data_IF_222737464264
#
_entry.id   IF_222737464264
#
_cell.length_a   1.000
_cell.length_b   1.000
_cell.length_c   1.000
_cell.angle_alpha   90.00
_cell.angle_beta   90.00
_cell.angle_gamma   90.00
#
_symmetry.space_group_name_H-M   'P 1'
#
loop_
_entity.id
_entity.type
_entity.pdbx_description
1 polymer ?
#
# COMPACT_ATOMS: atom_id res chain seq x y z
N UNK A 1 -21.71 -0.99 3.84
CA UNK A 1 -20.67 -2.10 3.50
C UNK A 1 -19.25 -2.22 3.30
N UNK A 2 -18.15 -2.24 4.06
CA UNK A 2 -16.55 -2.61 4.44
C UNK A 2 -16.15 -2.67 3.02
N UNK A 3 -15.43 -1.96 2.96
CA UNK A 3 -14.55 -1.76 1.25
C UNK A 3 -13.91 -3.09 0.99
N UNK A 4 -13.76 -3.72 0.03
CA UNK A 4 -13.61 -5.00 -0.34
C UNK A 4 -12.12 -5.45 -0.22
N UNK A 5 -10.90 -4.22 -0.25
CA UNK A 5 -9.34 -4.08 0.34
C UNK A 5 -9.23 -4.95 1.14
N UNK A 6 -9.77 -5.34 2.26
CA UNK A 6 -9.36 -5.60 2.98
C UNK A 6 -8.98 -7.56 3.33
N UNK A 7 -10.01 -7.71 2.59
CA UNK A 7 -9.81 -9.28 2.69
C UNK A 7 -9.19 -9.89 1.40
N UNK A 8 -8.78 -8.67 0.60
CA UNK A 8 -7.66 -9.73 -0.11
C UNK A 8 -6.52 -9.71 -0.11
N UNK A 9 -5.56 -11.06 -0.16
CA UNK A 9 -4.50 -11.08 -0.04
C UNK A 9 -3.70 -11.39 -1.11
N UNK A 10 -2.54 -11.23 -1.27
CA UNK A 10 -1.56 -10.94 -2.31
C UNK A 10 -0.44 -11.54 -2.15
N UNK A 11 0.56 -12.54 -2.50
CA UNK A 11 1.86 -13.18 -2.42
C UNK A 11 2.62 -13.21 -3.50
N UNK A 12 3.49 -12.97 -3.15
CA UNK A 12 4.27 -13.33 -4.42
C UNK A 12 5.91 -13.52 -4.16
N UNK A 13 6.54 -14.39 -5.02
CA UNK A 13 8.17 -14.80 -5.38
C UNK A 13 8.33 -14.51 -6.59
N UNK A 14 9.37 -13.49 -6.41
CA UNK A 14 9.99 -12.86 -7.41
C UNK A 14 11.65 -12.87 -7.57
N UNK A 15 11.74 -13.67 -8.41
CA UNK A 15 13.54 -13.64 -9.40
C UNK A 15 14.01 -11.75 -9.60
N UNK A 16 14.74 -11.48 -8.90
CA UNK A 16 15.36 -10.33 -9.11
C UNK A 16 15.93 -10.23 -9.96
N UNK A 17 17.20 -11.00 -10.41
CA UNK A 17 18.30 -11.07 -11.42
C UNK A 17 17.11 -11.66 -12.57
N UNK A 18 16.60 -12.32 -12.88
CA UNK A 18 16.00 -12.34 -13.98
C UNK A 18 14.81 -11.72 -14.44
N UNK A 19 14.26 -10.80 -13.27
CA UNK A 19 13.18 -9.85 -13.14
C UNK A 19 11.90 -10.72 -13.29
N UNK A 20 11.69 -11.55 -13.37
CA UNK A 20 10.39 -12.58 -13.45
C UNK A 20 9.67 -13.34 -11.85
N UNK A 21 8.50 -13.00 -12.45
CA UNK A 21 7.42 -14.04 -10.99
C UNK A 21 7.92 -14.83 -10.96
N UNK A 22 8.16 -15.67 -9.98
CA UNK A 22 8.24 -17.67 -9.96
C UNK A 22 6.92 -18.07 -9.49
N UNK A 23 5.98 -17.14 -8.72
CA UNK A 23 4.63 -17.35 -8.10
C UNK A 23 4.18 -16.42 -7.61
N UNK A 24 2.73 -16.83 -7.86
CA UNK A 24 1.83 -15.58 -7.08
C UNK A 24 0.43 -15.91 -7.02
N UNK A 25 -0.14 -15.39 -5.23
CA UNK A 25 -1.23 -16.00 -4.68
C UNK A 25 -2.03 -14.66 -4.82
N UNK A 26 -3.62 -14.79 -4.99
CA UNK A 26 -4.26 -14.02 -4.73
C UNK A 26 -5.34 -14.73 -4.33
N UNK A 27 -5.84 -14.49 -2.51
CA UNK A 27 -7.00 -14.38 -2.02
C UNK A 27 -7.98 -14.00 -1.59
N UNK A 28 -8.99 -14.51 -2.18
CA UNK A 28 -10.22 -12.73 -1.63
C UNK A 28 -11.18 -13.99 -1.08
N UNK A 29 -10.81 -14.21 0.32
CA UNK A 29 -12.06 -15.35 1.18
C UNK A 29 -11.93 -14.23 2.69
N UNK A 30 -12.97 -14.72 3.17
CA UNK A 30 -13.48 -14.50 4.74
C UNK A 30 -12.95 -14.94 6.02
N UNK A 31 -11.99 -15.88 5.31
CA UNK A 31 -10.96 -16.11 6.49
C UNK A 31 -10.14 -15.24 7.36
N UNK A 32 -9.64 -15.49 8.46
CA UNK A 32 -9.04 -14.72 9.48
C UNK A 32 -7.58 -14.93 8.75
N UNK A 33 -7.08 -13.69 8.85
CA UNK A 33 -5.71 -13.42 8.01
C UNK A 33 -4.20 -14.18 8.86
N UNK A 34 -4.46 -14.57 9.95
CA UNK A 34 -3.70 -15.01 11.17
C UNK A 34 -3.66 -16.41 11.13
N UNK A 35 -4.23 -17.09 10.51
CA UNK A 35 -4.51 -18.76 10.10
C UNK A 35 -4.49 -19.31 8.78
N UNK A 36 -4.22 -18.29 7.75
CA UNK A 36 -4.29 -18.54 6.30
C UNK A 36 -2.50 -17.93 5.66
N UNK A 37 -2.33 -17.23 6.70
CA UNK A 37 -0.91 -16.09 5.60
C UNK A 37 0.18 -17.31 5.72
N UNK A 38 0.79 -18.19 6.90
CA UNK A 38 1.87 -19.01 6.66
C UNK A 38 1.75 -20.35 5.88
N UNK A 39 0.53 -20.71 5.74
CA UNK A 39 0.53 -22.00 5.15
C UNK A 39 0.46 -21.67 3.44
N UNK A 40 -0.01 -20.79 2.97
CA UNK A 40 0.14 -20.16 1.64
C UNK A 40 1.37 -19.45 1.65
N UNK A 41 2.15 -19.06 2.11
CA UNK A 41 3.68 -18.67 1.93
C UNK A 41 4.12 -19.76 1.74
N UNK A 42 4.06 -20.76 2.54
CA UNK A 42 4.48 -22.44 2.43
C UNK A 42 4.52 -22.92 1.40
N UNK A 43 3.57 -23.09 0.58
CA UNK A 43 2.54 -24.00 -0.17
C UNK A 43 2.83 -22.59 -1.81
N UNK A 44 3.27 -21.35 -2.12
CA UNK A 44 4.10 -20.66 -3.02
C UNK A 44 5.43 -21.07 -3.05
N UNK A 45 6.12 -20.81 -1.72
CA UNK A 45 7.60 -21.19 -1.87
C UNK A 45 7.95 -22.65 -2.41
N UNK A 46 7.17 -23.36 -2.28
CA UNK A 46 7.40 -24.60 -2.61
C UNK A 46 6.92 -25.35 -3.86
N UNK A 47 5.44 -24.50 -4.05
CA UNK A 47 5.56 -24.64 -6.09
C UNK A 47 5.82 -23.62 -6.84
N UNK A 48 6.89 -22.99 -6.49
CA UNK A 48 7.78 -22.12 -6.83
C UNK A 48 9.25 -23.05 -6.90
N UNK A 49 9.10 -24.27 -6.67
CA UNK A 49 10.07 -25.37 -6.23
C UNK A 49 11.58 -24.35 -5.44
N UNK A 50 11.00 -23.65 -4.30
CA UNK A 50 12.13 -22.86 -3.42
C UNK A 50 11.84 -23.61 -2.64
N UNK A 51 13.30 -23.51 -1.63
CA UNK A 51 12.91 -23.52 -0.02
C UNK A 51 12.60 -22.49 0.50
N UNK A 52 12.59 -22.14 1.92
CA UNK A 52 12.47 -20.81 3.02
C UNK A 52 13.99 -20.09 2.48
N UNK A 53 14.87 -20.90 2.52
CA UNK A 53 16.89 -20.50 2.59
C UNK A 53 16.64 -20.02 1.52
N UNK A 54 16.15 -20.32 0.14
CA UNK A 54 16.52 -19.74 -1.28
C UNK A 54 16.15 -18.15 -1.13
N UNK A 55 15.42 -17.44 -0.28
CA UNK A 55 14.63 -16.57 0.02
C UNK A 55 15.45 -15.38 1.11
N UNK A 56 15.81 -14.69 -0.35
CA UNK A 56 17.22 -13.48 -0.14
C UNK A 56 16.76 -12.33 0.56
N UNK A 57 15.07 -11.90 0.70
CA UNK A 57 14.81 -10.70 1.20
C UNK A 57 13.08 -10.84 1.01
N UNK A 58 12.92 -10.29 2.70
CA UNK A 58 11.12 -10.67 2.95
C UNK A 58 11.12 -9.41 2.91
N UNK A 59 10.31 -8.77 1.99
CA UNK A 59 9.14 -7.78 1.58
C UNK A 59 7.91 -7.52 1.93
N UNK A 60 7.39 -6.37 2.89
CA UNK A 60 5.99 -6.18 3.13
C UNK A 60 5.91 -4.67 2.70
N UNK A 61 3.83 -4.37 2.16
CA UNK A 61 3.77 -3.12 2.43
C UNK A 61 3.33 -2.63 3.99
N UNK A 62 4.10 -1.93 4.46
CA UNK A 62 4.07 -0.99 6.12
C UNK A 62 2.95 -0.32 5.92
N UNK A 63 2.23 0.21 5.04
CA UNK A 63 1.44 1.27 4.87
C UNK A 63 1.15 2.33 3.97
N UNK A 64 0.11 3.08 3.74
CA UNK A 64 -1.05 3.33 4.77
C UNK A 64 -2.18 1.81 4.40
N UNK A 65 -2.55 1.45 5.36
CA UNK A 65 -3.48 0.18 5.14
C UNK A 65 -4.46 -0.26 6.41
N UNK A 66 -5.06 -1.18 6.15
CA UNK A 66 -5.58 -1.81 7.56
C UNK A 66 -4.86 -2.33 8.70
N UNK A 67 -5.19 -1.32 9.99
CA UNK A 67 -4.10 -0.93 11.20
C UNK A 67 -3.92 -3.12 11.65
N UNK A 68 -5.17 -3.83 11.94
CA UNK A 68 -5.18 -5.12 12.01
C UNK A 68 -3.95 -5.79 10.83
N UNK A 69 -4.25 -5.46 9.42
CA UNK A 69 -3.55 -6.36 8.34
C UNK A 69 -2.01 -6.31 8.27
N UNK A 70 -2.07 -4.81 8.41
CA UNK A 70 -0.26 -4.10 8.68
C UNK A 70 0.32 -4.96 9.46
N UNK A 71 -0.20 -5.22 11.04
CA UNK A 71 0.27 -5.73 12.27
C UNK A 71 0.95 -7.43 11.86
N UNK A 72 -0.21 -8.04 11.40
CA UNK A 72 -0.27 -9.49 11.15
C UNK A 72 0.39 -9.72 9.93
N UNK A 73 0.96 -8.99 8.36
CA UNK A 73 1.82 -8.89 7.40
C UNK A 73 3.85 -8.40 8.34
N UNK A 74 3.70 -7.98 9.22
CA UNK A 74 4.72 -7.40 9.37
C UNK A 74 5.25 -8.53 10.89
N UNK A 75 4.35 -8.61 11.08
CA UNK A 75 4.56 -9.80 12.45
C UNK A 75 5.08 -11.07 11.64
N UNK A 76 3.98 -11.67 10.59
CA UNK A 76 4.83 -12.44 9.89
C UNK A 76 6.46 -12.35 9.13
N UNK A 77 6.26 -11.26 8.49
CA UNK A 77 7.83 -10.97 7.45
C UNK A 77 8.71 -10.97 8.93
N UNK A 78 8.35 -10.53 9.60
CA UNK A 78 9.48 -10.21 11.11
C UNK A 78 9.79 -11.57 11.87
N UNK A 79 8.94 -12.57 11.48
CA UNK A 79 9.36 -14.22 12.35
C UNK A 79 9.82 -14.62 11.42
N UNK A 80 9.57 -14.88 9.52
CA UNK A 80 10.67 -15.41 8.79
C UNK A 80 12.26 -15.14 8.80
N UNK A 81 11.79 -13.93 8.14
CA UNK A 81 13.28 -13.32 8.51
C UNK A 81 14.30 -13.29 9.51
N UNK A 82 13.47 -12.91 11.10
CA UNK A 82 14.48 -13.50 12.21
C UNK A 82 14.91 -14.69 12.45
N UNK A 83 13.85 -15.84 11.82
CA UNK A 83 14.19 -17.14 11.59
C UNK A 83 15.07 -17.76 10.81
N UNK A 84 15.42 -16.75 9.69
CA UNK A 84 16.38 -17.62 8.86
C UNK A 84 17.38 -16.31 8.52
N UNK A 85 17.06 -15.23 9.88
CA UNK A 85 18.74 -14.31 9.26
C UNK A 85 18.45 -13.55 7.86
N UNK A 86 17.77 -13.33 7.67
CA UNK A 86 17.40 -12.69 6.40
C UNK A 86 16.71 -11.49 6.37
N UNK A 87 17.50 -10.35 5.67
CA UNK A 87 16.95 -8.92 5.66
C UNK A 87 15.01 -8.43 5.17
N UNK A 88 14.73 -7.71 5.72
CA UNK A 88 13.30 -7.30 5.29
C UNK A 88 13.36 -5.93 4.69
N UNK A 89 12.31 -5.62 4.02
CA UNK A 89 11.96 -4.34 2.85
C UNK A 89 10.38 -3.99 3.63
N UNK A 90 10.75 -2.61 4.15
CA UNK A 90 9.35 -2.30 4.02
C UNK A 90 9.07 -1.18 3.05
N UNK A 91 7.46 -1.75 2.34
CA UNK A 91 7.30 -1.20 0.95
C UNK A 91 6.12 -0.42 1.68
N UNK A 92 5.64 1.16 1.01
CA UNK A 92 4.65 1.55 1.04
C UNK A 92 3.83 1.10 0.24
N UNK A 93 2.60 1.14 1.21
CA UNK A 93 0.98 0.41 -0.10
C UNK A 93 0.93 1.99 -1.06
N UNK A 94 1.43 2.63 -1.15
CA UNK A 94 0.90 3.95 -2.06
C UNK A 94 1.70 3.49 -3.38
N UNK A 95 3.56 3.66 -3.16
CA UNK A 95 4.56 3.32 -3.74
C UNK A 95 4.14 2.00 -4.60
N UNK A 96 3.97 1.09 -3.60
CA UNK A 96 3.54 -0.81 -4.53
C UNK A 96 2.69 -0.33 -5.74
N UNK A 97 1.18 0.77 -5.37
CA UNK A 97 0.24 0.92 -6.30
C UNK A 97 1.17 1.78 -7.85
N UNK A 98 1.72 2.26 -7.63
CA UNK A 98 2.81 3.13 -8.66
C UNK A 98 3.18 2.48 -9.80
N UNK A 99 3.71 1.31 -8.70
CA UNK A 99 4.53 -0.06 -9.78
C UNK A 99 3.39 -0.64 -10.77
N UNK A 100 2.66 -0.50 -10.28
CA UNK A 100 1.64 -1.48 -11.42
C UNK A 100 1.45 -1.11 -13.03
N UNK A 101 1.73 0.49 -12.87
CA UNK A 101 1.59 1.07 -13.78
C UNK A 101 2.79 1.88 -14.79
N UNK A 102 3.38 0.87 -14.46
CA UNK A 102 4.82 1.28 -15.43
C UNK A 102 5.09 0.86 -16.53
N UNK A 103 4.05 0.66 -17.29
CA UNK A 103 3.71 0.50 -18.76
C UNK A 103 3.17 1.78 -19.30
N UNK A 104 3.01 2.85 -18.57
CA UNK A 104 2.66 4.33 -18.74
C UNK A 104 2.98 5.30 -18.43
N UNK A 105 3.86 5.86 -19.06
CA UNK A 105 4.01 7.89 -19.15
C UNK A 105 3.45 8.48 -18.45
N UNK A 106 3.59 8.53 -17.48
CA UNK A 106 2.15 9.44 -16.56
C UNK A 106 2.52 10.21 -15.17
N UNK A 107 1.81 10.90 -14.59
CA UNK A 107 1.51 11.24 -13.65
C UNK A 107 0.75 10.05 -12.68
N UNK A 108 1.34 9.36 -11.41
CA UNK A 108 0.41 8.60 -11.08
C UNK A 108 -0.01 9.22 -9.32
N UNK A 109 -1.50 9.36 -9.59
CA UNK A 109 -1.97 9.59 -7.95
C UNK A 109 -2.04 8.43 -7.15
N UNK A 110 -1.28 7.68 -6.27
CA UNK A 110 -1.74 6.45 -5.56
C UNK A 110 -3.10 7.26 -4.47
N UNK A 111 -3.94 6.66 -4.21
CA UNK A 111 -4.76 7.22 -3.19
C UNK A 111 -5.60 5.84 -2.52
N UNK A 112 -5.99 6.11 -1.45
CA UNK A 112 -6.68 4.87 -0.52
C UNK A 112 -7.36 5.98 -0.11
N UNK A 113 -8.97 5.24 0.39
CA UNK A 113 -9.57 5.90 1.04
C UNK A 113 -9.80 6.19 2.66
N UNK A 114 -9.19 7.04 3.31
CA UNK A 114 -8.57 6.89 4.41
C UNK A 114 -10.29 7.97 5.39
N UNK A 115 -11.44 7.03 5.01
CA UNK A 115 -12.73 7.77 5.95
C UNK A 115 -12.91 9.43 5.51
N UNK A 116 -13.94 9.66 5.95
CA UNK A 116 -14.18 10.90 6.84
C UNK A 116 -14.01 12.11 5.43
N UNK A 117 -14.32 12.09 4.13
CA UNK A 117 -13.68 13.02 2.75
C UNK A 117 -12.39 12.90 2.47
N UNK A 118 -11.79 12.14 3.20
CA UNK A 118 -10.10 12.10 3.17
C UNK A 118 -9.65 10.76 2.31
N UNK A 119 -8.53 10.65 1.50
CA UNK A 119 -7.72 9.72 1.20
C UNK A 119 -6.33 9.55 1.69
N UNK A 120 -5.81 8.73 1.49
CA UNK A 120 -4.13 8.43 1.80
C UNK A 120 -3.60 8.95 0.89
N UNK A 121 -2.47 9.69 0.28
CA UNK A 121 -2.37 9.75 -1.36
C UNK A 121 -0.60 9.81 -1.42
N UNK A 122 -0.13 10.10 -2.43
CA UNK A 122 1.13 10.26 -2.52
C UNK A 122 1.37 10.11 -3.88
N UNK A 123 1.93 10.72 -4.51
CA UNK A 123 2.17 11.46 -6.32
C UNK A 123 3.68 10.82 -6.89
N UNK A 124 3.37 10.18 -7.72
CA UNK A 124 4.57 9.90 -8.43
C UNK A 124 4.74 10.15 -9.82
N UNK A 125 5.93 9.83 -10.52
CA UNK A 125 6.25 10.12 -11.82
C UNK A 125 6.41 8.59 -12.45
N UNK A 126 5.91 7.74 -13.34
CA UNK A 126 6.38 6.72 -14.17
C UNK A 126 6.84 7.51 -15.37
N UNK A 127 8.16 7.27 -16.18
CA UNK A 127 8.94 7.78 -16.88
C UNK A 127 9.85 6.10 -17.90
N UNK A 128 9.36 5.90 -18.54
CA UNK A 128 10.68 4.42 -19.30
C UNK A 128 10.57 3.50 -18.33
N UNK A 129 9.12 2.99 -17.45
CA UNK A 129 9.43 2.32 -16.82
C UNK A 129 9.70 2.27 -15.30
N UNK A 130 10.13 3.26 -14.80
CA UNK A 130 11.07 3.90 -13.37
C UNK A 130 9.80 4.48 -12.83
N UNK A 131 9.85 4.45 -11.58
CA UNK A 131 8.85 5.30 -11.26
C UNK A 131 9.57 5.68 -10.04
N UNK A 132 9.27 7.26 -10.18
CA UNK A 132 9.94 8.46 -8.68
C UNK A 132 8.75 8.86 -8.14
N UNK A 133 9.14 8.91 -6.70
CA UNK A 133 8.21 9.79 -5.90
C UNK A 133 8.48 11.56 -5.71
N UNK A 134 7.30 11.97 -6.36
CA UNK A 134 7.20 13.70 -6.73
C UNK A 134 6.58 13.89 -4.83
N UNK A 135 5.64 13.19 -3.83
CA UNK A 135 5.35 13.97 -2.79
C UNK A 135 5.91 12.98 -1.93
N UNK A 136 5.72 13.20 -0.43
CA UNK A 136 5.56 12.00 0.63
C UNK A 136 4.20 11.74 0.47
N UNK A 137 3.79 10.58 1.47
CA UNK A 137 2.23 9.85 2.07
C UNK A 137 1.85 11.15 2.95
N UNK A 138 1.01 11.85 1.91
CA UNK A 138 -0.13 12.16 3.54
C UNK A 138 -1.41 12.08 3.12
N UNK A 139 -2.25 12.45 4.09
CA UNK A 139 -3.64 12.31 4.88
C UNK A 139 -4.12 13.06 4.42
N UNK A 140 -5.08 14.25 3.06
CA UNK A 140 -5.56 14.93 2.96
C UNK A 140 -7.15 14.64 2.92
N UNK A 141 -7.53 15.79 2.83
CA UNK A 141 -9.32 16.31 2.29
C UNK A 141 -9.36 15.80 0.81
N UNK A 142 -10.34 15.03 0.16
CA UNK A 142 -10.72 15.45 -1.40
C UNK A 142 -10.21 16.62 -2.59
N UNK A 143 -10.60 17.60 -2.13
CA UNK A 143 -10.41 18.73 -2.16
C UNK A 143 -8.74 19.41 -2.33
N UNK A 144 -8.49 18.74 -0.94
CA UNK A 144 -6.61 19.39 -1.03
C UNK A 144 -5.58 18.40 -1.91
N UNK A 145 -6.38 17.33 -2.26
CA UNK A 145 -5.55 15.90 -3.15
C UNK A 145 -5.55 16.31 -4.59
N UNK A 146 -6.93 17.03 -4.76
CA UNK A 146 -7.27 17.68 -5.94
C UNK A 146 -6.58 18.38 -6.45
N UNK A 147 -6.54 19.79 -5.69
CA UNK A 147 -5.52 21.18 -5.53
C UNK A 147 -4.14 20.83 -6.26
N UNK A 148 -3.66 19.96 -4.93
CA UNK A 148 -2.09 19.32 -5.53
C UNK A 148 -2.62 18.72 -6.64
N UNK A 149 -2.99 17.71 -7.17
CA UNK A 149 -3.31 17.26 -8.42
C UNK A 149 -3.38 18.32 -9.72
N UNK A 150 -3.60 19.51 -9.67
CA UNK A 150 -3.67 20.48 -10.43
C UNK A 150 -2.47 21.16 -11.03
N UNK A 151 -1.77 20.91 -10.29
CA UNK A 151 -0.59 21.43 -10.22
C UNK A 151 0.57 20.92 -11.49
N UNK A 152 -0.02 19.79 -11.80
CA UNK A 152 0.44 18.63 -12.88
C UNK A 152 0.02 18.88 -14.49
N UNK A 153 0.37 19.12 -15.51
CA UNK A 153 -0.20 19.29 -16.87
C UNK A 153 0.05 17.76 -17.32
N UNK A 154 0.83 17.11 -16.66
CA UNK A 154 0.82 15.95 -17.19
C UNK A 154 -0.60 14.92 -17.57
N UNK A 155 -0.43 13.74 -18.45
CA UNK A 155 -1.78 12.56 -17.86
C UNK A 155 -1.96 12.24 -16.70
N UNK A 156 -2.56 12.27 -15.78
CA UNK A 156 -2.92 11.71 -14.45
C UNK A 156 -3.44 10.40 -14.31
N UNK A 157 -2.99 9.15 -13.53
CA UNK A 157 -3.64 7.86 -13.58
C UNK A 157 -3.31 7.81 -12.06
N UNK A 158 -4.91 7.62 -11.63
CA UNK A 158 -5.47 7.04 -10.33
C UNK A 158 -5.19 5.87 -10.08
N UNK A 159 -4.96 5.31 -8.77
CA UNK A 159 -4.48 3.87 -8.46
C UNK A 159 -5.31 3.94 -7.11
N UNK A 160 -5.25 2.90 -6.48
CA UNK A 160 -6.14 2.77 -5.19
C UNK A 160 -7.45 2.53 -4.99
N UNK A 161 -8.13 2.20 -3.68
CA UNK A 161 -9.24 2.38 -3.46
C UNK A 161 -10.18 3.80 -3.55
N UNK A 162 -9.13 4.54 -3.49
CA UNK A 162 -9.43 5.86 -3.52
C UNK A 162 -9.91 6.75 -4.74
N UNK A 163 -9.34 6.10 -5.50
CA UNK A 163 -9.52 6.36 -7.04
C UNK A 163 -10.37 7.25 -7.50
N UNK A 164 -11.78 6.55 -7.30
CA UNK A 164 -13.55 6.72 -7.90
C UNK A 164 -13.39 7.83 -6.73
N UNK A 165 -13.40 8.59 -6.14
CA UNK A 165 -13.42 9.75 -4.97
C UNK A 165 -12.82 10.88 -5.17
N UNK A 166 -11.42 10.52 -5.70
CA UNK A 166 -10.35 11.37 -6.52
C UNK A 166 -11.04 11.76 -7.68
N UNK A 167 -11.46 10.84 -8.67
CA UNK A 167 -11.79 11.35 -9.91
C UNK A 167 -12.94 12.22 -9.74
N UNK A 168 -14.23 11.91 -8.53
CA UNK A 168 -15.08 13.05 -8.73
C UNK A 168 -14.35 14.25 -8.14
N UNK A 169 -13.46 14.23 -7.30
CA UNK A 169 -13.37 16.03 -6.97
C UNK A 169 -12.09 16.42 -7.90
N UNK A 170 -11.32 15.36 -8.96
CA UNK A 170 -11.10 16.08 -10.29
C UNK A 170 -11.67 16.60 -11.22
N UNK A 171 -12.97 16.14 -11.44
CA UNK A 171 -13.88 16.39 -12.06
C UNK A 171 -14.48 17.81 -11.78
N UNK A 172 -14.87 18.22 -10.45
CA UNK A 172 -15.52 19.12 -10.31
C UNK A 172 -14.27 20.08 -10.02
N UNK A 173 -13.38 20.03 -10.42
CA UNK A 173 -12.11 21.01 -10.56
C UNK A 173 -11.58 21.04 -11.68
N UNK A 174 -12.26 20.65 -12.73
CA UNK A 174 -11.92 20.84 -14.13
C UNK A 174 -11.13 19.88 -14.95
N UNK A 175 -10.78 18.86 -14.03
CA UNK A 175 -9.70 18.15 -15.04
C UNK A 175 -9.98 17.32 -16.05
N UNK A 176 -9.57 17.93 -17.42
CA UNK A 176 -9.70 16.81 -18.36
C UNK A 176 -8.62 15.15 -18.77
N UNK A 177 -6.95 15.97 -17.77
CA UNK A 177 -6.44 14.54 -18.20
C UNK A 177 -6.59 13.84 -16.80
N UNK A 178 -7.13 13.50 -15.98
CA UNK A 178 -7.63 12.36 -15.19
C UNK A 178 -8.08 11.61 -15.31
N UNK A 179 -7.62 10.05 -15.44
CA UNK A 179 -8.20 8.61 -15.61
C UNK A 179 -7.94 7.75 -14.44
N UNK A 180 -8.58 6.97 -14.18
CA UNK A 180 -8.68 5.82 -13.42
C UNK A 180 -7.89 4.43 -14.31
N UNK A 181 -7.11 3.88 -13.57
CA UNK A 181 -5.94 2.73 -13.57
C UNK A 181 -7.41 1.52 -14.33
N UNK A 182 -7.33 0.75 -15.16
CA UNK A 182 -7.99 -0.45 -15.42
C UNK A 182 -8.34 -1.21 -14.12
N UNK A 183 -8.67 -2.43 -13.59
CA UNK A 183 -9.49 -2.57 -12.84
C UNK A 183 -7.96 -3.63 -12.12
N UNK A 184 -7.31 -4.71 -13.34
CA UNK A 184 -6.31 -5.31 -12.91
C UNK A 184 -5.07 -4.47 -12.22
N UNK A 185 -4.74 -3.27 -12.62
CA UNK A 185 -3.79 -2.33 -12.33
C UNK A 185 -3.89 -1.57 -11.18
N UNK A 186 -5.09 -1.10 -10.63
CA UNK A 186 -5.66 -0.22 -9.97
C UNK A 186 -5.27 -0.20 -8.72
N UNK A 187 -4.93 -1.64 -7.99
CA UNK A 187 -5.47 -2.37 -6.51
C UNK A 187 -3.76 -2.75 -6.43
N UNK A 188 -3.30 -2.64 -4.97
CA UNK A 188 -1.93 -3.20 -5.08
C UNK A 188 -1.81 -4.52 -4.75
N UNK A 189 -1.11 -5.26 -5.68
CA UNK A 189 -0.23 -6.54 -5.87
C UNK A 189 0.85 -6.71 -5.49
N UNK A 190 1.61 -7.87 -5.21
CA UNK A 190 2.67 -8.79 -4.61
C UNK A 190 3.55 -8.51 -5.85
N UNK A 191 3.40 -8.25 -7.05
CA UNK A 191 4.38 -7.72 -8.11
C UNK A 191 4.99 -6.04 -7.73
N UNK A 192 3.69 -5.44 -7.54
CA UNK A 192 4.49 -4.08 -6.88
C UNK A 192 5.10 -3.71 -6.07
N UNK A 193 4.98 -4.47 -4.77
CA UNK A 193 5.29 -4.60 -3.75
C UNK A 193 6.87 -5.19 -3.76
N UNK A 194 7.22 -6.27 -4.56
CA UNK A 194 8.22 -6.95 -5.38
C UNK A 194 9.11 -5.77 -6.01
N UNK A 195 8.71 -5.20 -6.65
CA UNK A 195 9.43 -4.37 -7.42
C UNK A 195 9.67 -2.95 -6.91
N UNK A 196 8.90 -2.39 -5.79
CA UNK A 196 9.22 -1.19 -4.84
C UNK A 196 10.80 -1.76 -3.83
N UNK A 197 10.41 -3.23 -3.62
CA UNK A 197 11.25 -3.69 -2.44
C UNK A 197 13.03 -4.05 -2.87
N UNK A 198 13.09 -3.86 -4.44
CA UNK A 198 14.33 -3.57 -5.24
C UNK A 198 15.06 -2.62 -4.53
N UNK A 199 14.28 -1.33 -4.63
CA UNK A 199 15.36 -0.71 -4.52
C UNK A 199 15.44 0.12 -3.29
N UNK A 200 14.22 -0.50 -2.09
CA UNK A 200 14.14 0.18 -0.56
C UNK A 200 15.39 -0.52 0.01
N UNK A 201 15.72 0.48 1.27
CA UNK A 201 16.79 0.04 1.81
C UNK A 201 16.33 -1.28 2.68
N UNK A 202 17.07 -2.37 3.21
CA UNK A 202 17.33 -3.40 3.72
C UNK A 202 17.69 -3.00 5.05
N UNK A 203 16.76 -3.62 6.16
CA UNK A 203 16.17 -3.88 7.38
C UNK A 203 16.54 -4.71 7.85
N UNK A 204 16.92 -5.05 9.38
CA UNK A 204 16.95 -5.63 10.05
C UNK A 204 15.08 -5.93 10.67
N UNK A 205 15.12 -7.19 10.69
CA UNK A 205 13.52 -7.82 11.83
C UNK A 205 12.85 -6.36 12.92
N UNK A 206 13.94 -5.94 13.19
CA UNK A 206 13.66 -5.38 14.54
C UNK A 206 13.34 -3.41 13.78
N UNK A 207 14.00 -3.36 12.94
CA UNK A 207 13.69 -2.53 12.57
C UNK A 207 12.25 -1.74 11.28
N UNK A 208 11.65 -3.02 11.29
CA UNK A 208 10.19 -3.04 10.46
C UNK A 208 9.49 -2.73 11.77
N UNK A 209 8.74 -1.21 10.67
CA UNK A 209 7.59 -0.94 11.70
C UNK A 209 6.72 -0.54 10.82
N UNK A 210 5.54 -0.36 11.10
CA UNK A 210 4.16 -0.21 10.53
C UNK A 210 4.30 1.16 10.50
N UNK A 211 4.08 1.48 9.25
CA UNK A 211 3.61 3.53 8.64
C UNK A 211 2.29 3.78 8.80
N UNK A 212 1.96 4.44 10.04
CA UNK A 212 0.55 5.03 10.41
C UNK A 212 0.61 6.62 10.04
N UNK A 213 -0.38 6.88 8.87
CA UNK A 213 -0.58 8.40 8.73
C UNK A 213 -1.62 9.08 9.53
N UNK A 214 -2.37 7.93 9.92
CA UNK A 214 -3.57 8.11 10.99
C UNK A 214 -3.42 7.64 12.91
N UNK A 215 -3.75 8.17 13.70
CA UNK A 215 -3.67 7.91 15.14
C UNK A 215 -5.24 6.41 14.88
N UNK A 216 -4.75 5.51 15.15
CA UNK A 216 -6.27 4.35 15.24
C UNK A 216 -7.45 4.94 15.94
N UNK A 217 -8.07 4.75 14.93
CA UNK A 217 -9.78 5.34 15.33
C UNK A 217 -10.10 5.17 16.97
N UNK A 218 -10.09 4.03 17.85
CA UNK A 218 -9.98 4.56 19.59
C UNK A 218 -9.33 5.58 20.51
N UNK A 219 -8.14 5.55 19.62
CA UNK A 219 -7.35 6.76 20.29
C UNK A 219 -7.75 8.08 19.50
N UNK A 220 -8.28 8.20 18.14
CA UNK A 220 -8.71 8.96 18.13
C UNK A 220 -10.41 9.72 18.76
N UNK A 221 -10.89 8.44 19.07
CA UNK A 221 -12.39 9.04 19.56
C UNK A 221 -11.99 9.07 21.20
N UNK A 222 -10.80 8.47 21.68
CA UNK A 222 -10.33 8.76 23.27
C UNK A 222 -10.02 10.25 23.53
N UNK A 223 -9.46 10.56 22.29
CA UNK A 223 -9.13 12.21 22.45
C UNK A 223 -9.91 12.86 22.68
N UNK A 224 -10.77 13.12 20.99
CA UNK A 224 -11.88 13.90 21.12
C UNK A 224 -12.83 13.96 22.73
N UNK A 225 -13.13 12.56 23.32
CA UNK A 225 -14.29 12.71 24.37
C UNK A 225 -12.93 13.22 25.72
N UNK A 226 -11.86 12.78 25.76
CA UNK A 226 -11.31 13.94 26.58
C UNK A 226 -11.54 15.08 25.98
N UNK A 227 -11.63 15.97 24.88
CA UNK A 227 -11.16 17.45 24.68
C UNK A 227 -12.69 17.78 24.96
N UNK A 228 -13.86 17.22 24.97
CA UNK A 228 -15.37 17.41 24.89
C UNK A 228 -15.58 17.22 26.68
N UNK A 229 -14.70 16.68 27.47
CA UNK A 229 -14.88 16.68 28.79
C UNK A 229 -13.72 17.84 29.78
N UNK A 230 -12.96 17.83 28.90
CA UNK A 230 -12.37 19.73 29.22
C UNK A 230 -12.87 20.96 28.71
N UNK A 231 -13.73 20.85 27.79
CA UNK A 231 -14.46 21.84 27.36
C UNK A 231 -15.79 21.97 28.41
N UNK A 232 -16.33 20.84 29.02
CA UNK A 232 -18.09 20.86 29.71
C UNK A 232 -17.21 21.13 31.26
N UNK A 233 -15.93 20.94 31.69
CA UNK A 233 -15.43 21.70 32.87
C UNK A 233 -14.74 22.87 33.29
N UNK A 234 -15.27 23.80 32.18
CA UNK A 234 -14.29 25.26 32.18
C UNK A 234 -15.60 25.80 31.85
N UNK A 235 -16.88 25.14 31.87
CA UNK A 235 -18.24 25.98 32.35
C UNK A 235 -19.21 25.76 33.01
#
# INVERSE_FOLDING_TARGET
KSSAASDVYKRQVYDTEKGQILGSTVINNKLTHSVTLMPVVRDLVRNAELSMEDIGLFAVANGPGSFTGLRIGISAVKGLAFALSKPCAAVSTLEAMAYNVTAYDCVVCAAMDARCNQVYVALFRVNGGKVERLTEEECLKTDEAARMLSEYDDDIMLVGDGAFIMKKATDNEGMENVKIAPDPLRYQTGYGVCLAAVNAPQLTPEQLMPMYLKLPQAQRELMAKNADAYKERKE
#
